data_IF_937005658508
#
_entry.id   IF_937005658508
#
_cell.length_a   1.000
_cell.length_b   1.000
_cell.length_c   1.000
_cell.angle_alpha   90.00
_cell.angle_beta   90.00
_cell.angle_gamma   90.00
#
_symmetry.space_group_name_H-M   'P 1'
#
loop_
_entity.id
_entity.type
_entity.pdbx_description
1 polymer ?
#
# COMPACT_ATOMS: atom_id res chain seq x y z
N UNK A 1 -12.95 3.30 -16.51
CA UNK A 1 -12.24 2.54 -16.90
C UNK A 1 -12.99 1.23 -15.93
N UNK A 2 -13.88 0.13 -16.12
CA UNK A 2 -14.21 -1.03 -15.66
C UNK A 2 -13.17 -1.63 -14.75
N UNK A 3 -13.18 -2.63 -13.84
CA UNK A 3 -12.80 -3.47 -12.94
C UNK A 3 -12.04 -4.46 -13.63
N UNK A 4 -10.66 -5.22 -13.80
CA UNK A 4 -10.63 -6.27 -14.70
C UNK A 4 -8.87 -6.79 -13.73
N UNK A 5 -8.97 -8.08 -13.91
CA UNK A 5 -7.49 -8.92 -13.54
C UNK A 5 -7.10 -9.46 -15.40
N UNK A 6 -5.74 -9.20 -14.96
CA UNK A 6 -4.97 -9.93 -16.34
C UNK A 6 -3.74 -11.13 -16.33
N UNK A 7 -4.00 -11.41 -16.40
CA UNK A 7 -2.48 -12.58 -16.54
C UNK A 7 -1.25 -12.24 -17.52
N UNK A 8 -0.24 -12.41 -17.07
CA UNK A 8 1.01 -12.07 -17.97
C UNK A 8 1.79 -11.03 -17.08
N UNK A 9 3.11 -10.91 -17.51
CA UNK A 9 3.95 -10.12 -17.44
C UNK A 9 3.19 -8.72 -16.61
N UNK A 10 3.79 -8.02 -15.90
CA UNK A 10 3.15 -6.68 -15.50
C UNK A 10 3.52 -6.02 -16.39
N UNK A 11 5.16 -5.81 -16.82
CA UNK A 11 5.83 -4.68 -17.33
C UNK A 11 4.78 -4.79 -19.05
N UNK A 12 4.36 -5.91 -19.53
CA UNK A 12 4.28 -6.02 -20.79
C UNK A 12 2.55 -5.55 -20.77
N UNK A 13 1.79 -6.26 -19.93
CA UNK A 13 0.31 -5.54 -19.64
C UNK A 13 0.18 -4.12 -19.42
N UNK A 14 0.90 -3.75 -18.50
CA UNK A 14 0.91 -2.19 -18.04
C UNK A 14 0.95 -0.88 -19.42
N UNK A 15 2.01 -1.49 -20.49
CA UNK A 15 1.74 -1.15 -22.00
C UNK A 15 0.37 -0.64 -22.10
N UNK A 16 -0.68 -1.69 -21.99
CA UNK A 16 -1.74 -1.72 -22.08
C UNK A 16 -3.13 -0.61 -21.33
N UNK A 17 -2.48 -0.09 -20.37
CA UNK A 17 -2.60 0.55 -18.94
C UNK A 17 -2.93 2.09 -19.88
N UNK A 18 -3.95 2.80 -20.31
CA UNK A 18 -3.84 4.32 -20.83
C UNK A 18 -3.01 5.24 -19.87
N UNK A 19 -2.45 6.24 -20.44
CA UNK A 19 -1.48 6.99 -19.64
C UNK A 19 -2.40 7.99 -18.37
N UNK A 20 -1.69 8.25 -17.16
CA UNK A 20 -2.60 8.94 -16.32
C UNK A 20 -3.91 8.75 -16.15
N UNK A 21 -3.92 7.23 -15.67
CA UNK A 21 -5.58 6.72 -15.65
C UNK A 21 -5.57 6.30 -14.01
N UNK A 22 -4.23 6.00 -13.57
CA UNK A 22 -4.44 5.41 -12.67
C UNK A 22 -4.55 6.21 -11.22
N UNK A 23 -5.04 5.83 -10.35
CA UNK A 23 -5.67 6.87 -8.97
C UNK A 23 -4.89 6.52 -7.92
N UNK A 24 -4.00 5.56 -7.98
CA UNK A 24 -3.41 4.83 -6.39
C UNK A 24 -2.61 3.70 -7.17
N UNK A 25 -1.19 3.26 -7.01
CA UNK A 25 -0.36 1.94 -6.98
C UNK A 25 -0.19 1.53 -5.89
N UNK A 26 -1.04 0.23 -5.47
CA UNK A 26 -0.47 -0.43 -4.16
C UNK A 26 -0.13 -1.57 -4.47
N UNK A 27 1.19 -2.21 -4.22
CA UNK A 27 1.67 -3.45 -4.67
C UNK A 27 2.69 -4.05 -3.82
N UNK A 28 2.54 -5.65 -3.45
CA UNK A 28 3.55 -6.16 -2.91
C UNK A 28 4.78 -6.83 -3.96
N UNK A 29 5.93 -6.04 -4.26
CA UNK A 29 6.38 -6.30 -4.87
C UNK A 29 7.56 -7.75 -4.83
N UNK A 30 8.12 -8.61 -6.22
CA UNK A 30 8.65 -10.02 -5.46
C UNK A 30 9.91 -8.57 -4.69
N UNK A 31 10.15 -9.15 -4.01
CA UNK A 31 11.82 -8.88 -3.16
C UNK A 31 13.04 -9.76 -3.66
N UNK A 32 12.91 -10.76 -4.53
CA UNK A 32 14.05 -11.83 -4.52
C UNK A 32 14.88 -12.11 -3.36
N UNK A 33 14.35 -12.66 -2.14
CA UNK A 33 14.40 -13.18 -0.48
C UNK A 33 14.26 -14.43 -0.69
N UNK A 34 13.44 -15.12 -1.76
CA UNK A 34 12.78 -16.72 -1.55
C UNK A 34 13.56 -17.07 -2.35
N UNK A 35 13.03 -19.05 -2.43
CA UNK A 35 13.51 -19.82 -3.17
C UNK A 35 12.22 -19.61 -4.38
N UNK A 36 11.13 -19.16 -4.28
CA UNK A 36 10.23 -19.36 -5.39
C UNK A 36 10.65 -18.52 -6.48
N UNK A 37 10.77 -19.48 -7.86
CA UNK A 37 10.34 -18.92 -9.12
C UNK A 37 10.07 -17.49 -9.49
N UNK A 38 8.77 -17.03 -8.78
CA UNK A 38 8.55 -16.20 -9.51
C UNK A 38 9.28 -15.14 -7.96
N UNK A 39 9.95 -14.85 -7.09
CA UNK A 39 10.29 -13.81 -6.55
C UNK A 39 11.34 -13.36 -7.03
N UNK A 40 11.32 -12.50 -8.21
CA UNK A 40 12.62 -12.21 -9.59
C UNK A 40 12.62 -10.43 -8.84
N UNK A 41 13.00 -9.94 -8.30
CA UNK A 41 13.16 -8.58 -8.53
C UNK A 41 13.05 -7.83 -9.82
N UNK A 42 11.78 -7.17 -9.85
CA UNK A 42 11.56 -6.08 -11.55
C UNK A 42 12.57 -5.16 -11.34
N UNK A 43 13.31 -4.82 -12.42
CA UNK A 43 13.61 -3.80 -12.94
C UNK A 43 13.22 -2.55 -12.57
N UNK A 44 13.87 -1.78 -11.49
CA UNK A 44 13.26 -0.47 -11.22
C UNK A 44 13.06 0.29 -12.22
N UNK A 45 14.21 0.57 -13.17
CA UNK A 45 14.00 1.71 -14.28
C UNK A 45 12.83 1.29 -15.04
N UNK A 46 12.77 -0.04 -15.61
CA UNK A 46 11.28 0.00 -16.24
C UNK A 46 10.00 -0.12 -15.67
N UNK A 47 10.35 -0.26 -14.32
CA UNK A 47 8.49 -0.53 -13.31
C UNK A 47 8.40 0.95 -13.35
N UNK A 48 9.59 2.35 -13.03
CA UNK A 48 9.35 3.54 -12.67
C UNK A 48 9.10 3.68 -14.29
N UNK A 49 9.53 3.82 -15.30
CA UNK A 49 8.74 4.08 -16.50
C UNK A 49 7.42 3.78 -16.68
N UNK A 50 6.40 2.89 -16.48
CA UNK A 50 5.67 2.71 -16.38
C UNK A 50 4.44 3.13 -15.36
N UNK A 51 5.17 2.92 -14.01
CA UNK A 51 4.36 4.06 -12.59
C UNK A 51 4.36 4.87 -13.16
N UNK A 52 5.26 6.35 -13.68
CA UNK A 52 5.53 7.48 -13.76
C UNK A 52 4.41 7.84 -14.88
N UNK A 53 4.06 6.98 -16.03
CA UNK A 53 3.17 6.97 -17.08
C UNK A 53 1.81 6.75 -16.86
N UNK A 54 1.48 5.78 -16.26
CA UNK A 54 0.14 5.56 -16.43
C UNK A 54 -0.29 5.55 -14.71
N UNK A 55 0.34 6.58 -13.73
CA UNK A 55 -0.38 7.06 -12.78
C UNK A 55 -0.50 8.61 -12.64
N UNK A 56 -1.94 8.93 -12.38
CA UNK A 56 -1.90 10.32 -12.01
C UNK A 56 -1.20 11.04 -11.22
N UNK A 57 -0.91 12.63 -11.27
CA UNK A 57 0.46 13.61 -11.18
C UNK A 57 0.10 13.19 -9.78
N UNK A 58 -1.01 13.68 -9.23
CA UNK A 58 -1.57 13.10 -7.76
C UNK A 58 -1.72 11.85 -7.22
N UNK A 59 -1.32 10.70 -7.93
CA UNK A 59 -1.59 9.44 -7.62
C UNK A 59 -0.51 9.12 -6.35
N UNK A 60 -0.95 8.38 -5.32
CA UNK A 60 0.22 7.67 -4.36
C UNK A 60 0.75 6.60 -4.80
N UNK A 61 1.90 5.94 -5.25
CA UNK A 61 2.25 4.77 -5.40
C UNK A 61 2.77 4.25 -3.85
N UNK A 62 2.63 3.21 -3.60
CA UNK A 62 2.36 2.68 -1.87
C UNK A 62 3.03 1.12 -2.22
N UNK A 63 4.24 0.74 -2.00
CA UNK A 63 4.76 -0.28 -2.17
C UNK A 63 5.34 -0.97 -1.11
N UNK A 64 5.13 -2.34 -0.19
CA UNK A 64 5.17 -3.03 0.09
C UNK A 64 6.99 -3.40 0.22
N UNK A 65 7.86 -3.56 1.42
CA UNK A 65 8.96 -3.97 1.78
C UNK A 65 9.72 -4.08 3.06
N UNK A 66 10.26 -5.39 3.05
CA UNK A 66 11.69 -5.38 3.43
C UNK A 66 13.08 -5.36 3.43
N UNK A 67 13.81 -5.34 4.15
CA UNK A 67 15.01 -4.91 4.22
C UNK A 67 15.68 -6.48 3.97
N UNK A 68 16.68 -6.35 2.71
CA UNK A 68 17.47 -5.06 2.01
C UNK A 68 16.60 -4.63 1.28
N UNK A 69 15.82 -4.92 0.42
CA UNK A 69 14.61 -4.85 -0.79
C UNK A 69 14.73 -3.81 -0.45
N UNK A 70 13.94 -2.82 0.90
CA UNK A 70 13.29 -1.57 1.15
C UNK A 70 13.99 -0.77 1.05
N UNK A 71 15.18 -0.75 1.52
CA UNK A 71 16.46 0.47 0.76
C UNK A 71 16.73 0.54 -0.10
N UNK A 72 17.11 -0.44 -0.94
CA UNK A 72 16.69 -0.31 -2.98
C UNK A 72 15.70 0.16 -3.63
N UNK A 73 14.54 -0.48 -2.75
CA UNK A 73 13.26 0.51 -3.41
C UNK A 73 13.86 1.94 -3.01
N UNK A 74 13.42 2.79 -1.86
CA UNK A 74 13.96 4.03 -1.43
C UNK A 74 14.61 4.56 -2.25
N UNK A 75 15.67 4.04 -2.82
CA UNK A 75 17.08 5.12 -3.54
C UNK A 75 16.53 4.29 -5.17
N UNK A 76 15.85 3.98 -5.36
CA UNK A 76 15.87 3.32 -6.89
C UNK A 76 15.23 5.07 -7.87
N UNK A 77 14.11 5.55 -6.43
CA UNK A 77 13.12 6.93 -6.68
C UNK A 77 13.20 7.86 -5.62
N UNK A 78 14.20 8.35 -4.66
CA UNK A 78 14.65 9.00 -3.77
C UNK A 78 14.17 10.52 -4.15
N UNK A 79 13.63 10.86 -5.38
CA UNK A 79 12.53 12.34 -5.81
C UNK A 79 10.98 12.21 -5.23
N UNK A 80 10.73 11.13 -6.15
CA UNK A 80 9.34 10.59 -5.34
C UNK A 80 9.18 10.20 -4.14
N UNK A 81 10.14 9.47 -3.49
CA UNK A 81 9.75 9.08 -2.26
C UNK A 81 9.30 10.17 -1.34
N UNK A 82 8.64 9.73 0.04
CA UNK A 82 8.15 10.77 0.53
C UNK A 82 8.15 10.45 2.21
N UNK A 83 7.93 9.54 2.89
CA UNK A 83 7.46 8.52 4.10
C UNK A 83 7.26 7.18 3.90
N UNK A 84 7.78 6.21 4.93
CA UNK A 84 7.20 4.91 5.41
C UNK A 84 5.87 5.15 6.29
N UNK A 85 5.05 4.17 5.91
CA UNK A 85 4.26 3.56 7.28
C UNK A 85 5.30 1.96 7.91
N UNK A 86 4.77 2.00 8.81
CA UNK A 86 5.23 1.01 9.27
C UNK A 86 4.41 -0.37 9.75
N UNK A 87 3.85 -1.48 9.05
CA UNK A 87 2.91 -2.45 9.50
C UNK A 87 3.46 -3.90 10.58
N UNK A 88 3.30 -3.05 12.38
CA UNK A 88 3.28 -4.27 12.94
C UNK A 88 2.67 -5.58 12.71
N UNK A 89 3.21 -6.34 12.74
CA UNK A 89 2.41 -7.80 11.89
C UNK A 89 1.84 -8.35 13.30
N UNK A 90 2.34 -7.93 14.58
CA UNK A 90 1.46 -8.60 15.97
C UNK A 90 2.40 -10.06 15.99
N UNK A 91 2.51 -10.65 15.32
CA UNK A 91 3.65 -12.05 15.55
C UNK A 91 4.82 -11.83 14.97
N UNK A 92 6.07 -11.88 15.49
CA UNK A 92 7.53 -12.38 15.19
C UNK A 92 7.72 -13.13 14.33
N UNK A 93 8.27 -13.18 13.05
CA UNK A 93 8.88 -14.46 11.75
C UNK A 93 10.43 -14.33 11.70
N UNK A 94 11.10 -15.65 11.33
CA UNK A 94 11.85 -15.70 11.46
C UNK A 94 12.56 -16.56 12.20
N UNK A 95 12.09 -17.27 13.03
CA UNK A 95 12.64 -18.06 14.34
C UNK A 95 13.75 -19.00 14.09
N UNK A 96 13.99 -19.23 13.26
CA UNK A 96 15.46 -20.01 12.56
C UNK A 96 16.57 -19.12 13.17
N UNK A 97 16.59 -18.15 13.09
CA UNK A 97 17.83 -17.05 13.53
C UNK A 97 17.48 -16.22 14.85
N UNK A 98 16.29 -16.68 15.66
CA UNK A 98 16.22 -16.23 16.66
C UNK A 98 17.00 -15.94 17.90
N UNK A 99 18.23 -16.44 17.66
CA UNK A 99 19.81 -16.71 18.51
C UNK A 99 20.28 -15.92 17.78
N UNK A 100 20.34 -15.33 16.47
CA UNK A 100 21.48 -14.28 15.51
C UNK A 100 20.90 -12.81 15.71
N UNK A 101 19.61 -12.85 15.69
CA UNK A 101 19.11 -11.60 15.31
C UNK A 101 17.53 -11.18 15.85
N UNK A 102 16.65 -10.22 16.07
CA UNK A 102 15.89 -10.38 16.77
C UNK A 102 14.45 -10.83 15.63
N UNK A 103 13.33 -11.16 15.92
CA UNK A 103 12.08 -11.40 15.15
C UNK A 103 11.49 -10.23 14.50
N UNK A 104 11.61 -10.40 12.82
CA UNK A 104 11.43 -9.56 12.22
C UNK A 104 9.36 -9.51 12.74
N UNK A 105 9.07 -8.71 13.34
CA UNK A 105 7.39 -8.58 13.58
C UNK A 105 6.99 -6.96 12.66
N UNK A 106 7.47 -6.63 11.44
CA UNK A 106 7.14 -5.62 11.30
C UNK A 106 7.51 -5.74 9.46
N UNK A 107 7.22 -5.00 8.55
CA UNK A 107 6.87 -4.38 7.36
C UNK A 107 7.43 -3.34 6.77
N UNK A 108 7.90 -2.31 6.11
CA UNK A 108 7.81 -1.07 6.03
C UNK A 108 6.98 -1.14 4.54
N UNK A 109 6.60 0.18 4.54
CA UNK A 109 5.16 0.20 3.37
C UNK A 109 5.54 1.71 2.80
N UNK A 110 6.37 1.77 1.68
CA UNK A 110 7.45 3.32 1.13
C UNK A 110 6.11 3.86 -0.14
N UNK A 111 6.13 5.03 0.54
CA UNK A 111 5.16 6.22 -0.21
C UNK A 111 5.83 6.89 -1.12
N UNK A 112 5.31 7.18 -2.18
CA UNK A 112 5.92 7.36 -3.45
C UNK A 112 4.64 8.87 -4.03
N UNK A 113 5.58 10.13 -4.23
CA UNK A 113 4.26 10.88 -5.55
C UNK A 113 5.00 11.42 -5.91
N UNK A 114 4.72 12.13 -7.15
CA UNK A 114 4.81 13.33 -7.78
C UNK A 114 4.76 14.99 -7.16
N UNK A 115 3.56 15.26 -7.29
CA UNK A 115 2.96 16.13 -6.84
C UNK A 115 1.77 15.54 -5.17
N UNK A 116 1.36 16.22 -4.66
CA UNK A 116 0.68 15.81 -3.38
C UNK A 116 -0.63 14.81 -3.63
N UNK A 117 -0.16 14.15 -3.07
CA UNK A 117 -1.37 13.45 -3.04
C UNK A 117 -2.91 13.18 -2.53
N UNK A 118 -4.19 12.88 -3.02
CA UNK A 118 -5.04 12.37 -2.46
C UNK A 118 -4.56 11.75 -0.97
N UNK A 119 -4.79 12.66 0.17
CA UNK A 119 -4.49 11.76 1.37
C UNK A 119 -5.99 12.30 2.28
N UNK A 120 -6.69 11.02 2.65
CA UNK A 120 -7.45 10.79 3.91
C UNK A 120 -7.55 10.29 5.20
N UNK A 121 -6.73 11.12 6.21
CA UNK A 121 -6.33 10.74 7.27
C UNK A 121 -7.10 10.11 7.77
N UNK A 122 -7.36 8.61 8.56
CA UNK A 122 -7.89 7.92 9.37
C UNK A 122 -7.68 8.20 10.36
N UNK A 123 -9.13 9.02 11.10
CA UNK A 123 -8.64 9.52 12.22
C UNK A 123 -9.28 8.70 13.19
N UNK A 124 -8.76 8.51 14.62
CA UNK A 124 -9.36 7.93 15.88
C UNK A 124 -9.57 8.65 16.63
N UNK A 125 -10.66 8.31 17.56
CA UNK A 125 -11.06 8.84 18.56
C UNK A 125 -9.81 9.13 19.97
N UNK A 126 -10.04 9.70 20.65
CA UNK A 126 -8.78 10.19 21.78
C UNK A 126 -9.82 10.95 23.06
N UNK A 127 -9.14 11.40 23.86
CA UNK A 127 -9.15 11.86 25.12
C UNK A 127 -9.10 13.36 24.17
N UNK A 128 -10.00 14.13 24.67
CA UNK A 128 -10.04 16.06 24.30
C UNK A 128 -9.12 16.33 24.48
N UNK A 129 -8.20 17.18 23.50
CA UNK A 129 -6.98 18.09 24.07
C UNK A 129 -6.77 19.34 23.17
N UNK A 130 -7.09 20.55 24.18
CA UNK A 130 -6.40 21.48 24.21
C UNK A 130 -5.50 22.07 23.57
N UNK A 131 -4.85 22.95 22.82
CA UNK A 131 -3.71 23.80 22.97
C UNK A 131 -3.50 24.54 21.87
N UNK A 132 -2.79 25.86 22.59
CA UNK A 132 -2.71 26.90 21.53
C UNK A 132 -1.18 27.16 20.59
N UNK A 133 -1.28 27.87 19.57
CA UNK A 133 0.27 28.22 19.40
C UNK A 133 -0.03 29.87 18.42
N UNK A 134 0.44 30.34 18.83
CA UNK A 134 0.40 32.10 19.02
C UNK A 134 1.07 32.17 17.73
N UNK A 135 0.66 33.80 16.97
CA UNK A 135 1.07 33.73 15.80
C UNK A 135 2.55 34.87 16.25
N UNK A 136 3.72 34.29 15.37
CA UNK A 136 4.98 34.77 16.13
C UNK A 136 5.91 34.19 16.95
N UNK A 137 5.33 32.85 17.04
CA UNK A 137 5.77 31.63 18.21
C UNK A 137 7.13 31.70 17.45
N UNK A 138 8.44 31.52 17.51
CA UNK A 138 9.52 31.33 16.68
C UNK A 138 9.87 29.91 17.43
N UNK A 139 10.29 28.70 16.85
CA UNK A 139 10.32 27.63 17.28
C UNK A 139 11.94 27.20 15.77
N UNK A 140 13.04 26.51 16.42
CA UNK A 140 13.91 26.08 15.23
C UNK A 140 13.69 25.26 14.89
N UNK A 141 12.66 24.23 15.26
CA UNK A 141 12.01 23.34 14.47
C UNK A 141 11.05 23.72 13.71
N UNK A 142 10.26 24.36 14.09
CA UNK A 142 9.17 24.51 12.85
C UNK A 142 9.38 25.62 12.78
N UNK A 143 9.88 26.69 12.62
CA UNK A 143 10.03 28.48 12.09
C UNK A 143 9.03 29.05 13.11
N UNK A 144 8.81 29.99 12.79
CA UNK A 144 7.38 31.31 13.04
C UNK A 144 6.53 30.18 12.29
N UNK A 145 5.63 30.70 13.35
CA UNK A 145 3.94 30.73 12.72
C UNK A 145 3.09 31.84 12.21
N UNK A 146 2.52 31.83 11.36
CA UNK A 146 1.96 32.64 10.60
C UNK A 146 0.59 33.35 10.87
N UNK A 147 -0.26 31.90 11.88
CA UNK A 147 -1.17 32.21 12.30
C UNK A 147 -1.39 31.91 14.00
N UNK A 148 -2.27 32.50 14.68
CA UNK A 148 -3.15 32.05 16.54
C UNK A 148 -3.13 30.61 15.58
N UNK A 149 -2.93 29.23 16.27
CA UNK A 149 -4.00 27.90 16.34
C UNK A 149 -4.84 27.84 17.16
N UNK A 150 -5.76 27.33 17.49
CA UNK A 150 -6.12 26.75 18.27
C UNK A 150 -6.52 25.13 18.06
N UNK A 151 -6.22 24.10 18.64
CA UNK A 151 -6.21 23.04 18.32
C UNK A 151 -7.00 22.34 19.43
N UNK A 152 -8.75 22.31 19.00
CA UNK A 152 -9.47 21.60 20.26
C UNK A 152 -10.27 20.49 19.91
N UNK A 153 -9.65 19.36 19.67
CA UNK A 153 -10.55 17.99 19.58
C UNK A 153 -10.03 16.89 20.31
N UNK A 154 -10.90 15.99 20.51
CA UNK A 154 -10.84 14.23 20.78
C UNK A 154 -10.30 13.17 19.39
N UNK A 155 -10.65 13.82 18.40
CA UNK A 155 -9.69 13.12 16.86
C UNK A 155 -8.68 13.42 17.18
N UNK A 156 -7.50 12.00 16.78
CA UNK A 156 -6.25 12.20 16.52
C UNK A 156 -5.83 11.28 15.39
N UNK A 157 -5.01 12.33 14.41
CA UNK A 157 -4.36 11.85 13.15
C UNK A 157 -3.41 10.50 13.15
N UNK A 158 -3.52 9.62 12.56
CA UNK A 158 -2.95 8.29 12.30
C UNK A 158 -1.42 8.49 12.63
N UNK A 159 -0.83 7.60 13.19
CA UNK A 159 0.68 7.60 13.45
C UNK A 159 1.03 6.72 12.20
N UNK A 160 2.69 6.60 12.17
CA UNK A 160 3.09 6.11 11.14
C UNK A 160 3.39 4.37 11.84
N UNK A 161 2.94 3.93 12.71
CA UNK A 161 2.81 2.59 12.98
C UNK A 161 1.78 1.96 12.92
N UNK A 162 1.19 1.22 12.07
CA UNK A 162 0.10 0.75 12.06
C UNK A 162 -0.20 -0.58 12.53
N UNK A 163 -0.68 -1.07 13.28
CA UNK A 163 -1.12 -2.24 13.68
C UNK A 163 -2.52 -3.33 13.09
N UNK A 164 -1.86 -4.70 12.57
CA UNK A 164 -2.78 -5.16 12.00
C UNK A 164 -2.49 -6.65 11.74
N UNK A 165 -3.31 -7.76 11.94
CA UNK A 165 -2.36 -9.27 12.44
C UNK A 165 -2.55 -9.35 11.18
N UNK A 166 -1.48 -10.36 10.48
CA UNK A 166 -1.87 -11.33 9.19
C UNK A 166 -2.66 -12.86 9.56
N UNK A 167 -3.39 -12.19 8.34
CA UNK A 167 -4.60 -13.05 7.83
C UNK A 167 -4.52 -14.99 7.30
N UNK A 168 -2.95 -15.45 8.31
CA UNK A 168 -2.41 -16.47 7.80
C UNK A 168 -3.25 -17.44 8.37
N UNK A 169 -4.52 -17.27 9.23
CA UNK A 169 -5.09 -18.74 10.51
C UNK A 169 -6.71 -18.82 9.90
N UNK A 170 -6.48 -17.91 9.09
CA UNK A 170 -8.40 -18.83 8.47
C UNK A 170 -8.46 -19.43 7.06
N UNK A 171 -7.46 -18.84 6.00
CA UNK A 171 -7.88 -19.77 4.63
C UNK A 171 -6.06 -19.58 4.39
N UNK A 172 -4.94 -20.66 4.64
CA UNK A 172 -4.02 -20.82 4.02
C UNK A 172 -3.81 -20.66 2.41
N UNK A 173 -4.26 -19.84 1.42
CA UNK A 173 -4.61 -20.05 0.25
C UNK A 173 -3.25 -19.71 -0.53
N UNK A 174 -1.97 -18.39 0.15
CA UNK A 174 -1.16 -18.46 -0.33
C UNK A 174 -0.65 -17.62 0.70
N UNK A 175 1.10 -17.97 1.40
CA UNK A 175 2.16 -18.16 2.52
C UNK A 175 2.14 -16.94 2.89
N UNK A 176 2.19 -15.56 1.70
CA UNK A 176 2.30 -14.02 2.08
C UNK A 176 1.15 -13.40 1.67
N UNK A 177 0.25 -13.38 2.00
CA UNK A 177 -1.10 -12.78 1.43
C UNK A 177 -1.22 -11.57 2.36
N UNK A 178 -1.13 -10.43 2.14
CA UNK A 178 -1.26 -9.12 2.68
C UNK A 178 -2.63 -9.00 3.70
N UNK A 179 -2.91 -8.49 4.63
CA UNK A 179 -4.55 -8.47 5.14
C UNK A 179 -5.25 -7.61 4.76
N UNK A 180 -6.26 -7.92 4.40
CA UNK A 180 -7.61 -7.09 3.35
C UNK A 180 -7.26 -6.28 4.12
N UNK A 181 -7.80 -5.59 5.89
CA UNK A 181 -7.98 -4.54 6.36
C UNK A 181 -7.09 -3.55 6.22
N UNK A 182 -5.66 -4.21 5.89
CA UNK A 182 -4.41 -2.93 5.89
C UNK A 182 -4.34 -2.19 4.69
N UNK A 183 -4.70 -3.47 3.68
CA UNK A 183 -5.16 -2.60 2.38
C UNK A 183 -6.17 -2.24 1.71
N UNK A 184 -7.35 -1.96 2.46
CA UNK A 184 -8.78 -0.91 2.76
C UNK A 184 -8.24 0.18 3.51
N UNK A 185 -7.22 0.31 4.63
CA UNK A 185 -6.89 0.77 5.26
C UNK A 185 -6.21 1.85 4.23
N UNK A 186 -5.08 1.29 3.63
CA UNK A 186 -4.60 2.48 2.49
C UNK A 186 -4.90 2.37 1.73
N UNK A 187 -6.05 1.64 0.58
CA UNK A 187 -6.60 2.69 0.30
C UNK A 187 -8.05 3.78 0.13
N UNK A 188 -8.38 3.68 1.31
CA UNK A 188 -8.80 4.83 1.86
C UNK A 188 -8.51 6.01 2.27
N UNK A 189 -7.12 5.39 2.57
CA UNK A 189 -6.50 6.62 2.79
C UNK A 189 -6.16 7.18 1.51
N UNK A 190 -5.60 7.05 0.49
CA UNK A 190 -5.10 7.52 -0.69
C UNK A 190 -6.18 7.80 -1.71
N UNK A 191 -7.14 7.24 -1.96
CA UNK A 191 -8.13 7.31 -2.88
C UNK A 191 -9.79 7.66 -2.36
N UNK A 192 -10.53 8.40 -3.74
CA UNK A 192 -11.69 8.42 -2.88
C UNK A 192 -12.66 7.33 -3.77
N UNK A 193 -13.72 7.08 -3.64
CA UNK A 193 -14.69 6.46 -4.17
C UNK A 193 -14.73 6.14 -5.58
N UNK A 194 -14.99 5.20 -6.34
CA UNK A 194 -14.21 5.02 -7.55
C UNK A 194 -13.13 5.44 -8.24
N UNK A 195 -12.61 5.79 -7.90
CA UNK A 195 -10.68 5.63 -7.92
C UNK A 195 -10.18 4.26 -8.68
N UNK A 196 -9.70 4.20 -9.35
CA UNK A 196 -8.39 3.52 -9.85
C UNK A 196 -7.44 2.72 -8.91
N UNK A 197 -7.09 1.34 -8.75
CA UNK A 197 -5.77 1.12 -7.81
C UNK A 197 -5.51 -0.41 -8.73
N UNK A 198 -4.41 0.02 -8.80
CA UNK A 198 -3.22 -1.03 -9.44
C UNK A 198 -2.69 -1.50 -8.88
N UNK A 199 -2.33 -2.73 -8.76
CA UNK A 199 -1.70 -4.24 -8.38
C UNK A 199 -0.88 -4.81 -9.38
N UNK A 200 0.06 -4.95 -9.94
CA UNK A 200 0.93 -4.89 -10.96
C UNK A 200 1.54 -6.52 -10.34
N UNK A 201 1.39 -6.83 -9.06
CA UNK A 201 1.61 -8.15 -8.46
C UNK A 201 0.73 -8.67 -7.97
N UNK A 202 -0.34 -8.86 -7.82
CA UNK A 202 -1.71 -8.97 -7.49
C UNK A 202 -1.66 -10.29 -6.57
N UNK A 203 -0.87 -11.24 -6.49
CA UNK A 203 -0.72 -12.63 -6.14
C UNK A 203 -2.19 -13.22 -6.02
N UNK A 204 -2.50 -13.40 -4.90
CA UNK A 204 -4.30 -14.41 -5.06
C UNK A 204 -5.18 -13.40 -4.63
N UNK A 205 -5.00 -11.80 -5.19
CA UNK A 205 -5.71 -10.62 -5.84
C UNK A 205 -6.56 -10.25 -4.40
N UNK A 206 -5.53 -10.02 -2.86
CA UNK A 206 -6.01 -9.43 -1.83
C UNK A 206 -6.40 -7.72 -1.91
N UNK A 207 -5.68 -7.32 -2.80
CA UNK A 207 -5.87 -5.82 -3.10
C UNK A 207 -6.95 -5.24 -3.65
N UNK A 208 -7.05 -6.36 -4.83
CA UNK A 208 -8.54 -5.98 -5.53
C UNK A 208 -9.61 -6.29 -4.99
N UNK A 209 -9.74 -7.07 -3.75
CA UNK A 209 -11.02 -7.53 -2.94
C UNK A 209 -10.92 -6.23 -1.93
N UNK A 210 -9.99 -5.60 -1.85
CA UNK A 210 -9.76 -4.51 -0.08
C UNK A 210 -10.28 -3.53 -1.49
N UNK A 211 -9.87 -3.36 -2.88
CA UNK A 211 -10.70 -1.86 -3.57
C UNK A 211 -12.43 -2.43 -3.70
N UNK A 212 -12.56 -3.60 -4.06
CA UNK A 212 -13.99 -4.14 -3.75
C UNK A 212 -14.84 -3.58 -2.82
N UNK A 213 -14.13 -3.88 -1.44
CA UNK A 213 -15.18 -3.58 -0.59
C UNK A 213 -15.12 -2.32 -0.41
N UNK A 214 -14.23 -1.66 -0.68
CA UNK A 214 -14.40 0.26 -0.32
C UNK A 214 -14.85 0.83 -1.40
N UNK A 215 -15.90 0.41 -2.41
CA UNK A 215 -16.01 0.96 -3.47
C UNK A 215 -15.33 1.64 -4.44
N UNK A 216 -14.01 0.92 -4.70
CA UNK A 216 -12.58 1.39 -5.64
C UNK A 216 -12.45 0.63 -6.91
N UNK A 217 -12.72 0.98 -8.21
CA UNK A 217 -12.31 0.22 -8.89
C UNK A 217 -10.82 -0.35 -8.90
N UNK A 218 -10.77 -1.58 -9.36
CA UNK A 218 -9.52 -2.23 -9.78
C UNK A 218 -8.85 -2.93 -11.13
N UNK A 219 -7.35 -2.42 -10.76
CA UNK A 219 -6.51 -3.29 -11.97
C UNK A 219 -5.60 -4.01 -11.41
N UNK A 220 -6.05 -5.40 -11.69
CA UNK A 220 -5.02 -6.63 -11.04
C UNK A 220 -4.31 -7.61 -11.61
N UNK A 221 -2.63 -7.32 -11.89
CA UNK A 221 -1.98 -8.49 -12.74
C UNK A 221 -1.08 -9.69 -12.10
N UNK A 222 -0.90 -10.24 -12.54
CA UNK A 222 -0.06 -11.87 -11.74
C UNK A 222 0.36 -12.43 -13.12
N UNK A 223 1.80 -12.38 -13.05
CA UNK A 223 2.42 -13.47 -14.33
C UNK A 223 2.55 -15.14 -14.01
N UNK A 224 2.02 -15.89 -13.00
CA UNK A 224 2.01 -17.50 -12.41
C UNK A 224 0.35 -17.54 -12.38
N UNK A 225 0.07 -18.61 -13.21
CA UNK A 225 -1.23 -19.02 -14.01
C UNK A 225 -1.92 -19.56 -12.42
N UNK A 226 -0.89 -20.35 -12.62
CA UNK A 226 -2.10 -21.23 -11.04
C UNK A 226 -2.48 -19.59 -9.88
N UNK A 227 -1.83 -19.25 -9.56
CA UNK A 227 -2.00 -17.93 -8.88
C UNK A 227 -2.63 -16.64 -9.60
N UNK A 228 -2.95 -16.69 -10.11
CA UNK A 228 -3.66 -15.56 -11.27
C UNK A 228 -5.25 -16.58 -11.18
N UNK A 229 -5.50 -18.12 -11.35
CA UNK A 229 -6.85 -18.86 -11.49
C UNK A 229 -7.19 -18.34 -9.93
N UNK A 230 -6.51 -18.71 -8.58
CA UNK A 230 -7.02 -19.01 -7.55
C UNK A 230 -7.17 -16.96 -6.74
N UNK A 231 -6.83 -16.17 -7.72
CA UNK A 231 -7.26 -14.72 -7.42
C UNK A 231 -8.81 -14.32 -8.00
N UNK A 232 -8.76 -15.06 -9.28
CA UNK A 232 -10.01 -14.95 -10.08
C UNK A 232 -11.10 -14.95 -9.32
N UNK A 233 -11.10 -16.50 -8.77
CA UNK A 233 -12.12 -17.20 -7.79
C UNK A 233 -12.92 -16.62 -6.82
N UNK A 234 -11.73 -15.81 -5.65
CA UNK A 234 -11.58 -15.21 -4.79
C UNK A 234 -12.23 -13.89 -4.76
N UNK A 235 -11.51 -12.79 -5.61
CA UNK A 235 -12.27 -11.77 -6.51
C UNK A 235 -14.00 -12.18 -7.01
N UNK A 236 -14.38 -13.02 -7.77
CA UNK A 236 -15.59 -13.12 -7.89
C UNK A 236 -16.67 -13.50 -6.67
N UNK A 237 -16.08 -14.85 -5.81
CA UNK A 237 -16.45 -14.82 -4.59
C UNK A 237 -16.94 -13.92 -3.77
N UNK A 238 -15.50 -12.56 -3.20
CA UNK A 238 -16.08 -11.52 -2.86
C UNK A 238 -16.98 -10.37 -3.96
N UNK A 239 -17.21 -10.61 -4.67
CA UNK A 239 -18.10 -9.60 -5.65
C UNK A 239 -19.67 -10.42 -4.68
N UNK A 240 -19.71 -11.70 -5.31
CA UNK A 240 -21.20 -12.09 -4.91
C UNK A 240 -21.67 -11.87 -3.40
N UNK A 241 -20.75 -12.08 -2.34
CA UNK A 241 -20.71 -11.82 -1.22
C UNK A 241 -21.79 -10.20 -1.14
N UNK A 242 -20.59 -9.31 -1.90
CA UNK A 242 -21.37 -7.51 -1.42
C UNK A 242 -22.38 -7.53 -2.21
N UNK A 243 -23.01 -8.33 -3.28
CA UNK A 243 -24.08 -8.13 -3.78
C UNK A 243 -25.19 -8.82 -2.73
N UNK A 244 -25.41 -9.40 -1.38
CA UNK A 244 -26.30 -10.21 -0.99
C UNK A 244 -26.53 -9.38 0.22
N UNK A 245 -25.66 -7.71 0.34
CA UNK A 245 -25.92 -6.88 1.31
C UNK A 245 -26.09 -5.86 0.84
#
# INVERSE_FOLDING_TARGET
MESYIKHGDCLKVMKDIPDKSIDMILCDLPYGTTQCKWDVVIPFDKLWEQYCRVAKDNAAIVLFGAEPFSSRLRLSNLQMYKYDWIWDKVKGTGFLNAKKQPLRNHEVICVFYKSQCTYNPQMTSGQRKVSYRRKGLQTDVYGQADEDYIYDSAARYPRSIQVFSADTQKCSLHPTQKPIALLEYLIRTYTNDYDIVLDNCMGSGSTCIAAQNTNRKYIGIESEESIFNTAKDRIKMNKTQLQLF
#
